data_IF_856753887591
#
_entry.id   IF_856753887591
#
_cell.length_a   1.000
_cell.length_b   1.000
_cell.length_c   1.000
_cell.angle_alpha   90.00
_cell.angle_beta   90.00
_cell.angle_gamma   90.00
#
_symmetry.space_group_name_H-M   'P 1'
#
loop_
_entity.id
_entity.type
_entity.pdbx_description
1 polymer ?
#
# COMPACT_ATOMS: atom_id res chain seq x y z
N UNK A 1 -2.27 -2.86 9.68
CA UNK A 1 -3.72 -4.18 9.69
C UNK A 1 -4.05 -4.16 11.20
N UNK A 2 -5.26 -4.20 10.98
CA UNK A 2 -6.05 -3.96 12.54
C UNK A 2 -6.31 -4.71 13.28
N UNK A 3 -6.33 -6.74 12.44
CA UNK A 3 -6.34 -7.54 13.12
C UNK A 3 -5.30 -8.06 13.85
N UNK A 4 -4.10 -7.52 13.39
CA UNK A 4 -2.67 -7.33 14.29
C UNK A 4 -2.85 -6.21 15.71
N UNK A 5 -3.67 -5.13 15.31
CA UNK A 5 -3.99 -4.37 16.60
C UNK A 5 -5.00 -4.54 17.26
N UNK A 6 -6.08 -5.65 17.03
CA UNK A 6 -6.88 -6.83 17.55
C UNK A 6 -6.30 -7.45 18.84
N UNK A 7 -5.21 -7.93 18.04
CA UNK A 7 -4.48 -9.17 19.20
C UNK A 7 -3.88 -8.30 20.01
N UNK A 8 -3.54 -6.78 20.14
CA UNK A 8 -3.08 -6.23 20.93
C UNK A 8 -3.59 -5.47 21.81
N UNK A 9 -5.11 -4.55 21.44
CA UNK A 9 -5.56 -3.98 22.06
C UNK A 9 -7.16 -4.73 22.23
N UNK A 10 -7.79 -6.12 21.90
CA UNK A 10 -8.80 -6.60 22.23
C UNK A 10 -10.01 -6.78 20.81
N UNK A 11 -10.43 -7.72 21.16
CA UNK A 11 -11.49 -7.61 19.84
C UNK A 11 -12.43 -6.67 19.99
N UNK A 12 -13.10 -5.83 18.56
CA UNK A 12 -13.91 -4.78 19.02
C UNK A 12 -15.27 -5.29 19.12
N UNK A 13 -16.23 -4.42 19.86
CA UNK A 13 -17.95 -4.96 19.93
C UNK A 13 -18.35 -4.99 18.96
N UNK A 14 -18.64 -4.61 17.78
CA UNK A 14 -18.79 -5.05 16.25
C UNK A 14 -17.59 -5.79 15.64
N UNK A 15 -17.15 -6.92 15.72
CA UNK A 15 -15.79 -7.23 14.98
C UNK A 15 -15.94 -7.62 13.37
N UNK A 16 -17.50 -8.01 13.42
CA UNK A 16 -17.81 -8.02 11.82
C UNK A 16 -18.38 -7.21 11.01
N UNK A 17 -18.57 -5.77 11.58
CA UNK A 17 -18.99 -4.66 11.30
C UNK A 17 -17.54 -3.87 10.86
N UNK A 18 -16.54 -4.35 11.57
CA UNK A 18 -15.50 -3.53 11.50
C UNK A 18 -14.73 -3.84 10.38
N UNK A 19 -14.59 -5.53 10.55
CA UNK A 19 -14.30 -6.01 9.48
C UNK A 19 -14.27 -5.66 8.09
N UNK A 20 -15.84 -5.83 7.33
CA UNK A 20 -16.83 -5.25 6.62
C UNK A 20 -16.34 -3.89 6.03
N UNK A 21 -16.10 -2.99 6.90
CA UNK A 21 -15.63 -1.65 6.48
C UNK A 21 -14.09 -1.72 6.21
N UNK A 22 -13.21 -2.54 6.81
CA UNK A 22 -11.95 -2.50 6.48
C UNK A 22 -11.52 -2.83 5.38
N UNK A 23 -12.65 -4.18 4.94
CA UNK A 23 -12.71 -4.50 3.53
C UNK A 23 -13.35 -3.62 2.30
N UNK A 24 -14.04 -2.58 2.60
CA UNK A 24 -14.56 -2.33 1.89
C UNK A 24 -13.73 -1.07 1.69
N UNK A 25 -13.18 -0.34 2.35
CA UNK A 25 -12.35 0.31 2.56
C UNK A 25 -10.85 -0.28 1.42
N UNK A 26 -10.10 -1.13 1.57
CA UNK A 26 -9.49 -1.71 0.46
C UNK A 26 -9.81 -1.99 -0.75
N UNK A 27 -11.65 -2.05 -0.74
CA UNK A 27 -11.61 -2.98 -1.79
C UNK A 27 -11.92 -1.36 -2.86
N UNK A 28 -12.43 -0.40 -2.26
CA UNK A 28 -12.49 1.24 -2.81
C UNK A 28 -11.34 1.63 -2.79
N UNK A 29 -10.05 1.40 -2.02
CA UNK A 29 -8.74 1.78 -2.56
C UNK A 29 -8.33 1.10 -3.82
N UNK A 30 -8.13 -0.19 -3.54
CA UNK A 30 -7.69 -1.01 -4.66
C UNK A 30 -8.18 -1.08 -5.97
N UNK A 31 -9.86 -0.55 -6.06
CA UNK A 31 -10.89 -0.08 -7.66
C UNK A 31 -10.02 0.97 -7.54
N UNK A 32 -10.00 2.26 -6.93
CA UNK A 32 -10.10 3.32 -7.04
C UNK A 32 -8.60 3.37 -7.94
N UNK A 33 -7.68 3.30 -7.64
CA UNK A 33 -6.27 2.72 -7.84
C UNK A 33 -6.18 2.52 -9.51
N UNK A 34 -6.35 1.27 -9.59
CA UNK A 34 -6.39 0.79 -10.95
C UNK A 34 -7.55 1.32 -11.65
N UNK A 35 -8.25 2.25 -11.52
CA UNK A 35 -9.16 3.38 -12.12
C UNK A 35 -8.18 4.19 -12.37
N UNK A 36 -7.75 4.74 -11.94
CA UNK A 36 -6.89 6.14 -11.92
C UNK A 36 -5.85 5.71 -12.81
N UNK A 37 -5.15 4.94 -12.36
CA UNK A 37 -3.95 4.41 -12.80
C UNK A 37 -4.09 3.97 -14.50
N UNK A 38 -4.73 3.68 -14.44
CA UNK A 38 -5.55 3.28 -16.48
C UNK A 38 -5.51 5.15 -17.07
N UNK A 39 -6.63 5.30 -16.45
CA UNK A 39 -6.61 6.81 -16.98
C UNK A 39 -5.17 7.51 -17.33
N UNK A 40 -4.84 7.64 -16.24
CA UNK A 40 -3.27 8.52 -16.36
C UNK A 40 -2.63 7.70 -17.15
N UNK A 41 -2.02 6.40 -17.87
CA UNK A 41 -1.96 5.70 -18.85
C UNK A 41 -2.36 5.75 -20.32
N UNK A 42 -3.53 6.13 -20.35
CA UNK A 42 -4.26 6.68 -21.48
C UNK A 42 -3.54 7.72 -21.50
N UNK A 43 -3.58 8.90 -20.93
CA UNK A 43 -3.11 9.92 -21.41
C UNK A 43 -1.80 10.20 -21.33
N UNK A 44 -1.04 8.84 -21.12
CA UNK A 44 0.66 8.73 -21.46
C UNK A 44 0.79 7.69 -22.83
N UNK A 45 -0.19 7.60 -23.12
CA UNK A 45 0.10 6.70 -24.86
C UNK A 45 0.15 5.40 -24.49
N UNK A 46 -0.06 5.08 -22.94
CA UNK A 46 0.57 3.38 -22.12
C UNK A 46 -0.32 2.30 -21.67
N UNK A 47 -1.29 2.71 -22.50
CA UNK A 47 -3.12 1.96 -21.60
C UNK A 47 -2.31 0.18 -22.27
N UNK A 48 -2.11 0.40 -23.31
CA UNK A 48 -1.47 -1.16 -23.50
C UNK A 48 -0.90 -1.96 -22.53
N UNK A 49 0.26 -1.16 -21.94
CA UNK A 49 1.19 -1.82 -20.40
C UNK A 49 0.00 -1.81 -19.55
N UNK A 50 -1.30 -1.62 -19.04
CA UNK A 50 -1.64 -1.17 -17.78
C UNK A 50 -2.48 -2.89 -17.42
N UNK A 51 -2.39 -4.18 -18.16
CA UNK A 51 -2.77 -4.81 -17.51
C UNK A 51 -1.34 -5.68 -17.07
N UNK A 52 -0.56 -5.65 -17.54
CA UNK A 52 1.29 -5.96 -17.06
C UNK A 52 1.39 -5.55 -15.78
N UNK A 53 1.23 -3.95 -15.91
CA UNK A 53 1.15 -3.01 -14.71
C UNK A 53 1.24 -3.43 -13.41
N UNK A 54 -0.97 -3.42 -13.34
CA UNK A 54 -1.66 -4.21 -12.78
C UNK A 54 -0.88 -5.12 -12.09
N UNK A 55 -0.63 -6.21 -12.24
CA UNK A 55 -0.50 -7.32 -11.92
C UNK A 55 1.53 -7.28 -11.47
N UNK A 56 2.10 -6.49 -11.89
CA UNK A 56 2.94 -6.02 -10.98
C UNK A 56 2.53 -5.46 -9.53
N UNK A 57 2.12 -4.64 -9.92
CA UNK A 57 1.80 -3.47 -9.04
C UNK A 57 1.43 -4.61 -7.58
N UNK A 58 0.07 -5.44 -8.10
CA UNK A 58 -0.60 -6.54 -7.16
C UNK A 58 0.75 -7.13 -6.51
N UNK A 59 1.38 -7.97 -6.85
CA UNK A 59 2.45 -8.74 -6.86
C UNK A 59 4.13 -7.73 -5.62
N UNK A 60 3.59 -6.30 -6.36
CA UNK A 60 4.25 -5.52 -5.28
C UNK A 60 3.52 -5.42 -3.78
N UNK A 61 2.76 -5.06 -3.83
CA UNK A 61 1.65 -5.13 -2.47
C UNK A 61 1.66 -6.59 -1.61
N UNK A 62 1.90 -7.67 -2.17
CA UNK A 62 2.47 -8.96 -1.60
C UNK A 62 3.54 -8.74 -0.76
N UNK A 63 4.65 -8.59 -1.72
CA UNK A 63 5.96 -8.16 -0.62
C UNK A 63 5.99 -7.16 0.18
N UNK A 64 5.14 -6.19 -0.22
CA UNK A 64 5.29 -4.72 0.61
C UNK A 64 4.25 -5.26 2.20
N UNK A 65 2.93 -6.06 1.94
CA UNK A 65 2.44 -6.87 3.04
C UNK A 65 3.44 -8.22 3.65
N UNK A 66 4.26 -8.34 3.18
CA UNK A 66 5.13 -9.37 3.64
C UNK A 66 6.09 -8.49 4.71
N UNK A 67 7.02 -7.28 4.18
CA UNK A 67 7.56 -6.64 4.63
C UNK A 67 6.94 -5.90 6.03
N UNK A 68 6.07 -5.46 5.83
CA UNK A 68 5.05 -5.01 7.15
C UNK A 68 4.98 -5.91 7.76
N UNK A 69 4.54 -7.13 7.95
CA UNK A 69 4.72 -8.14 9.07
C UNK A 69 5.91 -8.52 9.19
N UNK A 70 6.79 -8.29 8.22
CA UNK A 70 8.57 -8.64 9.00
C UNK A 70 8.76 -7.27 10.21
N UNK A 71 8.71 -6.53 9.35
CA UNK A 71 8.41 -5.19 10.42
C UNK A 71 8.10 -4.52 11.15
N UNK A 72 6.90 -5.75 11.52
CA UNK A 72 6.24 -5.76 12.70
C UNK A 72 7.21 -6.71 14.41
N UNK A 73 7.96 -7.35 13.68
CA UNK A 73 8.49 -8.30 14.36
C UNK A 73 9.53 -7.76 15.72
N UNK A 74 9.74 -6.17 15.60
CA UNK A 74 10.02 -5.59 16.75
C UNK A 74 9.47 -5.49 17.50
N UNK A 75 8.29 -5.34 17.72
CA UNK A 75 7.24 -4.47 18.12
C UNK A 75 6.82 -5.69 18.91
N UNK A 76 6.20 -6.85 18.50
CA UNK A 76 6.09 -8.66 18.88
C UNK A 76 7.33 -8.81 20.02
N UNK A 77 8.58 -8.74 19.38
CA UNK A 77 9.83 -9.22 20.30
C UNK A 77 10.02 -7.87 21.68
N UNK A 78 9.20 -7.07 21.79
CA UNK A 78 9.64 -5.72 23.11
C UNK A 78 10.65 -5.57 22.61
N UNK A 79 11.11 -5.20 21.27
CA UNK A 79 12.52 -4.34 21.06
C UNK A 79 12.45 -2.85 21.62
N UNK A 80 13.57 -2.10 21.88
CA UNK A 80 13.45 -0.97 22.37
C UNK A 80 12.79 -0.12 21.14
N UNK A 81 12.09 0.89 21.59
CA UNK A 81 11.36 1.83 20.50
C UNK A 81 12.51 2.50 19.52
N UNK A 82 13.78 2.82 19.39
CA UNK A 82 14.25 3.09 18.41
C UNK A 82 14.02 2.52 17.33
N UNK A 83 14.30 0.93 17.34
CA UNK A 83 14.88 -0.16 16.69
C UNK A 83 12.95 -0.36 15.99
N UNK A 84 12.06 0.01 16.69
CA UNK A 84 10.45 -0.65 16.35
C UNK A 84 10.46 0.74 15.08
N UNK A 85 11.02 2.13 15.57
CA UNK A 85 10.83 3.02 15.15
C UNK A 85 11.58 2.71 13.25
N UNK A 86 13.17 2.46 13.94
CA UNK A 86 14.17 2.33 12.48
C UNK A 86 13.38 1.13 11.32
N UNK A 87 13.09 0.12 11.88
CA UNK A 87 12.83 -1.01 10.99
C UNK A 87 10.93 -0.33 10.29
N UNK A 88 10.12 0.76 10.95
CA UNK A 88 9.00 1.02 10.47
C UNK A 88 9.16 1.73 9.00
N UNK A 89 10.68 2.89 8.97
CA UNK A 89 11.46 3.83 8.08
C UNK A 89 12.09 2.62 7.05
N UNK A 90 12.48 1.50 7.69
CA UNK A 90 13.24 1.22 6.60
C UNK A 90 12.03 0.07 5.60
N UNK A 91 11.18 -0.56 6.19
CA UNK A 91 10.05 -1.09 5.76
C UNK A 91 9.28 -0.11 4.96
N UNK A 92 8.83 1.37 4.90
CA UNK A 92 8.11 2.30 4.43
C UNK A 92 9.15 2.69 3.25
N UNK A 93 9.98 3.15 3.16
CA UNK A 93 11.60 3.39 2.57
C UNK A 93 11.62 2.27 0.85
N UNK A 94 11.71 1.03 1.98
CA UNK A 94 11.42 -0.13 0.44
C UNK A 94 10.38 -0.30 -0.13
N UNK A 95 9.04 -0.06 0.38
CA UNK A 95 8.06 -0.24 -0.28
C UNK A 95 7.55 0.78 -1.21
N UNK A 96 7.92 2.31 -1.02
CA UNK A 96 8.07 3.41 -2.05
C UNK A 96 9.30 3.02 -3.09
N UNK A 97 10.70 2.24 -2.85
CA UNK A 97 11.37 2.06 -3.36
C UNK A 97 11.04 1.23 -5.01
N UNK A 98 10.42 -0.01 -4.10
CA UNK A 98 10.09 -1.04 -4.58
C UNK A 98 8.42 -0.82 -5.71
N UNK A 99 8.15 0.08 -5.46
CA UNK A 99 6.88 0.34 -6.11
C UNK A 99 6.78 1.17 -7.51
N UNK A 100 8.22 2.09 -6.74
CA UNK A 100 8.88 3.34 -7.56
C UNK A 100 9.58 2.56 -8.75
N UNK A 101 10.11 1.62 -8.27
CA UNK A 101 11.44 0.73 -9.76
C UNK A 101 10.38 -0.03 -10.28
N UNK A 102 9.37 -0.88 -9.24
CA UNK A 102 8.50 -1.63 -10.60
C UNK A 102 7.77 -0.55 -11.61
N UNK A 103 6.88 0.27 -10.70
CA UNK A 103 6.26 0.98 -11.70
C UNK A 103 7.06 1.57 -12.85
N UNK A 104 8.51 2.01 -12.55
CA UNK A 104 9.19 2.56 -13.99
C UNK A 104 9.65 1.59 -14.74
N UNK A 105 10.02 0.06 -14.51
CA UNK A 105 10.49 -1.63 -15.21
C UNK A 105 9.22 -1.91 -16.47
N UNK A 106 7.84 -1.57 -15.38
CA UNK A 106 6.66 -1.95 -16.06
C UNK A 106 6.20 -1.27 -17.21
N UNK A 107 6.49 -0.15 -16.64
CA UNK A 107 5.85 0.67 -17.81
C UNK A 107 6.63 1.29 -18.61
N UNK A 108 7.70 1.19 -18.10
CA UNK A 108 8.88 2.20 -19.08
C UNK A 108 8.89 3.39 -19.20
N UNK A 109 9.08 3.83 -18.04
CA UNK A 109 8.44 5.50 -17.55
C UNK A 109 10.01 6.25 -17.30
N UNK A 110 9.73 7.53 -17.20
CA UNK A 110 11.09 8.30 -16.56
C UNK A 110 11.14 7.97 -15.27
N UNK A 111 12.04 7.99 -14.03
CA UNK A 111 11.90 8.15 -13.09
C UNK A 111 10.94 9.21 -12.33
N UNK A 112 10.96 10.24 -12.68
CA UNK A 112 9.46 11.53 -12.34
C UNK A 112 8.37 10.90 -12.90
N UNK A 113 7.84 10.68 -13.79
CA UNK A 113 6.56 9.52 -14.13
C UNK A 113 5.94 8.73 -13.81
N UNK A 114 7.28 7.97 -13.03
CA UNK A 114 7.35 6.52 -12.24
C UNK A 114 6.29 6.95 -10.62
N UNK A 115 7.22 8.35 -10.04
CA UNK A 115 6.91 8.65 -9.19
C UNK A 115 5.68 9.32 -9.00
N UNK A 116 5.32 10.17 -9.99
CA UNK A 116 3.68 10.32 -10.05
C UNK A 116 2.75 8.91 -9.82
N UNK A 117 3.00 8.32 -10.22
CA UNK A 117 2.55 7.09 -9.56
C UNK A 117 2.32 6.07 -8.27
N UNK A 118 2.80 6.28 -8.06
CA UNK A 118 3.80 6.38 -6.79
C UNK A 118 2.72 7.29 -5.62
N UNK A 119 2.99 8.55 -5.94
CA UNK A 119 2.40 9.54 -5.02
C UNK A 119 0.88 9.19 -5.48
N UNK A 120 0.11 9.19 -6.73
CA UNK A 120 -1.26 8.73 -6.82
C UNK A 120 -1.92 7.18 -5.66
N UNK A 121 -1.19 6.56 -5.71
CA UNK A 121 -1.47 5.26 -4.88
C UNK A 121 -1.80 5.95 -3.04
N UNK A 122 -0.39 6.42 -2.70
CA UNK A 122 -0.20 7.16 -1.69
C UNK A 122 -2.22 8.25 -1.46
N UNK A 123 -1.93 8.97 -2.12
CA UNK A 123 -2.59 9.97 -2.10
C UNK A 123 -4.07 9.39 -2.20
N UNK A 124 -4.63 7.98 -2.72
CA UNK A 124 -5.79 7.29 -2.50
C UNK A 124 -5.34 6.44 -0.76
N UNK A 125 -4.50 6.31 -1.20
CA UNK A 125 -4.55 5.86 0.42
C UNK A 125 -5.06 6.40 2.04
N UNK A 126 -4.37 7.19 1.61
CA UNK A 126 -4.14 8.80 2.66
C UNK A 126 -5.89 9.51 2.56
N UNK A 127 -6.64 9.80 1.41
CA UNK A 127 -7.82 9.87 1.89
C UNK A 127 -8.65 9.08 1.96
N UNK A 128 -8.27 7.67 1.82
CA UNK A 128 -9.44 6.88 2.47
C UNK A 128 -9.32 6.78 4.24
N UNK A 129 -7.66 6.97 4.40
CA UNK A 129 -7.59 6.26 5.92
C UNK A 129 -8.35 8.10 6.38
N UNK A 130 -8.48 8.92 5.66
CA UNK A 130 -9.42 10.12 6.33
C UNK A 130 -10.45 10.68 6.34
N UNK A 131 -10.92 9.52 5.30
CA UNK A 131 -12.58 9.37 5.11
C UNK A 131 -12.93 8.44 5.89
N UNK A 132 -11.98 7.05 6.10
CA UNK A 132 -12.56 6.14 6.82
C UNK A 132 -12.61 6.59 8.96
N UNK A 133 -11.42 7.52 9.03
CA UNK A 133 -11.57 8.11 10.19
C UNK A 133 -10.36 7.44 11.21
N UNK A 134 -9.68 6.91 10.51
CA UNK A 134 -8.48 6.25 10.93
C UNK A 134 -6.96 7.10 10.90
#
# INVERSE_FOLDING_TARGET
>A
MRLIDWAASGVPARPAYALALDLLVFVVGWTGYAVLSRTVLERLGRARRWAGYIAVWNWCNVVQYALLLAGSLPVLFHAPEPVSQASALVVLGWALWLEWFATKLALDLSGVAAAGLVMLDLSVGLLLAAVAGV
#
